data_IF_749598776645
#
_entry.id   IF_749598776645
#
_cell.length_a   1.000
_cell.length_b   1.000
_cell.length_c   1.000
_cell.angle_alpha   90.00
_cell.angle_beta   90.00
_cell.angle_gamma   90.00
#
_symmetry.space_group_name_H-M   'P 1'
#
loop_
_entity.id
_entity.type
_entity.pdbx_description
1 polymer ?
#
# COMPACT_ATOMS: atom_id res chain seq x y z
N UNK A 1 -19.80 7.38 35.07
CA UNK A 1 -18.50 7.70 33.81
C UNK A 1 -19.20 7.41 32.72
N UNK A 2 -19.34 8.35 31.57
CA UNK A 2 -19.77 7.95 30.52
C UNK A 2 -18.88 7.14 29.55
N UNK A 3 -18.92 5.89 29.42
CA UNK A 3 -18.31 5.05 28.62
C UNK A 3 -18.69 5.44 27.37
N UNK A 4 -18.61 6.91 27.04
CA UNK A 4 -18.77 6.61 25.39
C UNK A 4 -17.26 6.78 24.71
N UNK A 5 -17.06 6.26 23.82
CA UNK A 5 -16.28 6.23 23.03
C UNK A 5 -15.80 7.69 22.79
N UNK A 6 -14.80 8.02 22.48
CA UNK A 6 -14.30 9.27 22.01
C UNK A 6 -14.43 9.21 20.70
N UNK A 7 -14.98 10.24 20.26
CA UNK A 7 -15.11 10.61 18.57
C UNK A 7 -13.79 10.63 17.73
N UNK A 8 -12.75 10.95 18.50
CA UNK A 8 -11.65 10.98 18.01
C UNK A 8 -10.38 10.41 17.04
N UNK A 9 -10.66 10.33 15.94
CA UNK A 9 -10.21 9.46 15.19
C UNK A 9 -8.92 9.96 14.22
N UNK A 10 -7.70 9.07 14.28
CA UNK A 10 -6.43 9.15 13.55
C UNK A 10 -6.11 8.35 12.46
N UNK A 11 -6.58 8.55 11.38
CA UNK A 11 -5.96 8.04 10.27
C UNK A 11 -4.81 7.73 10.02
N UNK A 12 -4.48 6.30 9.90
CA UNK A 12 -2.88 6.11 9.99
C UNK A 12 -2.46 4.61 8.90
N UNK A 13 -1.41 4.88 7.97
CA UNK A 13 -1.02 3.91 7.56
C UNK A 13 -0.04 3.22 7.90
N UNK A 14 -0.42 1.65 8.25
CA UNK A 14 0.20 0.69 8.99
C UNK A 14 1.26 -0.47 8.07
N UNK A 15 2.41 -0.06 7.34
CA UNK A 15 2.84 -0.54 6.40
C UNK A 15 3.26 -2.18 6.60
N UNK A 16 4.06 -3.11 5.99
CA UNK A 16 4.29 -4.66 6.27
C UNK A 16 5.55 -4.92 7.09
N UNK A 17 5.00 -5.93 7.98
CA UNK A 17 6.30 -6.37 8.55
C UNK A 17 7.26 -6.99 8.36
N UNK A 18 8.22 -6.56 8.83
CA UNK A 18 9.79 -6.74 7.48
C UNK A 18 11.03 -7.46 8.61
N UNK A 19 12.23 -8.24 8.44
CA UNK A 19 13.14 -8.54 9.29
C UNK A 19 14.12 -7.82 8.98
N UNK A 20 14.79 -6.87 9.29
CA UNK A 20 16.12 -6.08 9.51
C UNK A 20 17.34 -6.59 10.44
N UNK A 21 18.56 -6.21 10.15
CA UNK A 21 19.31 -6.66 11.09
C UNK A 21 19.87 -5.62 12.25
N UNK A 22 19.87 -5.70 13.07
CA UNK A 22 20.54 -4.62 14.60
C UNK A 22 21.49 -4.74 14.38
N UNK A 23 22.60 -3.73 15.35
CA UNK A 23 23.55 -3.84 15.43
C UNK A 23 24.93 -4.82 16.19
N UNK A 24 24.14 -5.65 16.43
CA UNK A 24 24.63 -6.85 16.96
C UNK A 24 24.73 -7.51 15.77
N UNK A 25 23.73 -8.19 14.51
CA UNK A 25 23.45 -8.97 13.41
C UNK A 25 22.07 -9.50 13.48
N UNK A 26 21.51 -9.66 14.70
CA UNK A 26 20.26 -9.90 15.12
C UNK A 26 19.14 -9.55 14.40
N UNK A 27 17.78 -10.45 14.50
CA UNK A 27 17.19 -10.16 13.21
C UNK A 27 15.80 -9.58 14.60
N UNK A 28 15.28 -7.99 14.08
CA UNK A 28 14.66 -7.75 14.27
C UNK A 28 13.29 -7.07 13.63
N UNK A 29 12.11 -7.09 14.01
CA UNK A 29 11.07 -7.39 12.82
C UNK A 29 10.60 -5.28 12.97
N UNK A 30 10.63 -4.61 11.78
CA UNK A 30 10.12 -3.54 11.67
C UNK A 30 8.90 -3.05 10.84
N UNK A 31 8.39 -2.16 11.62
CA UNK A 31 6.86 -1.61 10.58
C UNK A 31 7.06 -0.35 10.51
N UNK A 32 6.74 0.51 8.98
CA UNK A 32 6.70 1.91 9.14
C UNK A 32 4.92 2.35 9.25
N UNK A 33 5.24 3.22 10.32
CA UNK A 33 3.52 3.48 10.47
C UNK A 33 3.46 5.34 9.91
N UNK A 34 2.77 5.94 9.02
CA UNK A 34 2.44 7.16 8.08
C UNK A 34 1.12 7.52 9.11
N UNK A 35 1.67 9.19 9.50
CA UNK A 35 0.48 9.52 9.59
C UNK A 35 0.41 11.29 9.01
N UNK A 36 -0.66 11.64 9.06
CA UNK A 36 -0.22 13.49 8.72
C UNK A 36 0.37 14.19 9.76
N UNK A 37 1.33 14.99 8.80
CA UNK A 37 2.66 15.78 9.48
C UNK A 37 1.82 16.83 10.81
N UNK A 38 0.70 17.20 10.72
CA UNK A 38 -0.17 17.77 11.75
C UNK A 38 -0.82 17.46 12.67
N UNK A 39 -0.73 16.15 12.92
CA UNK A 39 -0.91 14.71 13.84
C UNK A 39 0.48 14.90 14.79
N UNK A 40 1.53 14.32 13.63
CA UNK A 40 2.88 14.19 14.04
C UNK A 40 3.57 15.65 15.03
N UNK A 41 3.27 16.43 14.46
CA UNK A 41 3.85 17.74 14.96
C UNK A 41 2.73 17.67 16.71
N UNK A 42 1.66 17.50 16.96
CA UNK A 42 0.81 17.66 18.15
C UNK A 42 1.48 16.31 19.43
N UNK A 43 1.93 15.34 18.49
CA UNK A 43 2.63 13.97 19.19
C UNK A 43 4.08 14.65 19.63
N UNK A 44 5.01 14.90 19.11
CA UNK A 44 6.14 15.87 19.80
C UNK A 44 5.86 16.46 20.70
N UNK A 45 4.86 17.38 20.47
CA UNK A 45 4.81 18.69 21.55
C UNK A 45 3.94 17.87 23.15
N UNK A 46 3.39 16.96 22.87
CA UNK A 46 2.14 16.76 23.88
C UNK A 46 2.41 15.18 24.60
N UNK A 47 3.04 14.87 25.50
CA UNK A 47 3.34 13.84 26.03
C UNK A 47 1.69 12.66 26.42
N UNK A 48 0.78 13.44 26.44
CA UNK A 48 -0.35 12.95 26.47
C UNK A 48 -0.89 11.93 25.04
N UNK A 49 -0.86 12.68 23.99
CA UNK A 49 -1.17 12.30 22.58
C UNK A 49 -0.15 11.42 21.88
N UNK A 50 1.08 10.91 22.92
CA UNK A 50 2.16 10.43 22.39
C UNK A 50 1.73 8.93 22.46
N UNK A 51 1.44 9.13 23.96
CA UNK A 51 1.34 7.49 24.64
C UNK A 51 0.04 7.56 24.05
N UNK A 52 -0.89 7.89 23.82
CA UNK A 52 -2.45 7.36 23.60
C UNK A 52 -1.99 7.13 21.92
N UNK A 53 -1.20 7.47 20.66
CA UNK A 53 -0.94 7.74 19.32
C UNK A 53 -0.04 6.06 19.63
N UNK A 54 0.93 5.50 20.68
CA UNK A 54 1.60 4.30 20.48
C UNK A 54 0.68 3.17 21.01
N UNK A 55 -0.03 3.53 21.83
CA UNK A 55 -1.49 2.75 22.54
C UNK A 55 -1.85 1.89 21.14
N UNK A 56 -2.62 3.12 20.38
CA UNK A 56 -3.48 2.21 19.10
C UNK A 56 -2.50 2.05 17.68
N UNK A 57 -0.98 2.30 17.92
CA UNK A 57 -0.56 1.68 16.86
C UNK A 57 0.11 0.44 17.24
N UNK A 58 0.29 -0.31 18.78
CA UNK A 58 0.89 -1.47 19.40
C UNK A 58 -1.00 -2.10 19.16
N UNK A 59 -2.00 -1.78 19.09
CA UNK A 59 -3.19 -2.48 19.20
C UNK A 59 -3.69 -2.86 17.62
N UNK A 60 -3.19 -1.37 16.67
CA UNK A 60 -3.09 -1.69 15.45
C UNK A 60 -2.26 -2.93 14.53
N UNK A 61 -0.82 -3.03 14.83
CA UNK A 61 0.11 -4.12 14.92
C UNK A 61 -0.48 -5.49 15.45
N UNK A 62 -0.91 -5.81 15.94
CA UNK A 62 -1.62 -6.77 16.97
C UNK A 62 -2.52 -6.97 16.03
N UNK A 63 -3.80 -6.34 15.71
CA UNK A 63 -4.71 -6.61 14.45
C UNK A 63 -4.54 -7.38 13.66
N UNK A 64 -3.60 -6.14 12.42
CA UNK A 64 -3.37 -5.93 11.34
C UNK A 64 -2.44 -7.21 10.86
N UNK A 65 -1.50 -7.51 12.21
CA UNK A 65 0.33 -8.51 12.03
C UNK A 65 0.01 -9.58 12.71
N UNK A 66 -0.64 -9.26 13.73
CA UNK A 66 -0.73 -11.01 15.34
C UNK A 66 0.54 -10.64 15.56
N UNK A 67 1.14 -9.25 15.40
CA UNK A 67 2.56 -8.33 16.43
C UNK A 67 1.77 -7.90 17.72
N UNK A 68 2.13 -8.55 18.74
CA UNK A 68 2.35 -8.36 20.30
C UNK A 68 3.62 -7.70 20.52
N UNK A 69 3.23 -6.32 20.65
CA UNK A 69 4.04 -5.52 21.42
C UNK A 69 4.07 -5.14 22.82
N UNK A 70 4.95 -5.02 23.58
CA UNK A 70 5.15 -4.70 24.97
C UNK A 70 5.28 -3.56 24.86
N UNK A 71 4.96 -3.27 26.33
CA UNK A 71 4.93 -1.71 26.61
C UNK A 71 6.21 -0.95 27.49
N UNK A 72 6.88 -2.09 27.46
CA UNK A 72 8.36 -1.17 27.72
C UNK A 72 9.17 -0.66 26.54
N UNK A 73 8.43 0.15 26.14
CA UNK A 73 9.68 1.02 25.11
C UNK A 73 10.67 2.05 24.85
N UNK A 74 11.32 1.89 24.30
CA UNK A 74 12.41 3.07 24.02
C UNK A 74 12.24 3.97 22.51
N UNK A 75 12.30 5.06 22.80
CA UNK A 75 12.35 5.81 21.69
C UNK A 75 13.96 6.27 21.72
N UNK A 76 14.01 5.66 19.86
CA UNK A 76 15.96 5.95 19.88
C UNK A 76 15.98 7.54 19.62
N UNK A 77 16.84 8.22 20.17
CA UNK A 77 17.44 9.20 20.25
C UNK A 77 17.90 9.88 19.34
N UNK A 78 19.58 8.96 18.84
CA UNK A 78 19.69 9.12 17.85
C UNK A 78 19.86 8.79 16.01
N UNK A 79 18.49 7.88 16.02
CA UNK A 79 17.95 7.76 15.06
C UNK A 79 16.72 8.12 14.98
N UNK A 80 16.33 8.72 13.52
CA UNK A 80 15.04 9.32 13.35
C UNK A 80 13.99 7.59 12.56
N UNK A 81 15.11 6.25 12.03
CA UNK A 81 14.34 5.48 11.32
C UNK A 81 15.70 4.52 11.81
N UNK A 82 14.56 2.94 11.84
CA UNK A 82 15.45 2.06 11.97
C UNK A 82 15.12 0.94 10.75
N UNK A 83 16.07 1.30 9.95
CA UNK A 83 16.18 0.68 8.47
C UNK A 83 16.49 1.81 7.36
N UNK A 84 15.68 0.57 6.30
CA UNK A 84 15.08 1.63 5.07
C UNK A 84 13.54 2.00 5.06
N UNK A 85 13.01 3.39 4.95
CA UNK A 85 11.65 3.31 5.09
C UNK A 85 11.21 2.87 3.63
N UNK A 86 9.45 2.29 4.12
CA UNK A 86 9.08 1.52 2.97
C UNK A 86 8.12 2.66 2.70
N UNK A 87 8.19 2.54 1.08
CA UNK A 87 6.70 3.24 0.48
C UNK A 87 5.71 2.97 0.74
N UNK A 88 4.41 3.45 1.37
CA UNK A 88 3.28 3.12 1.91
C UNK A 88 2.40 3.27 0.23
N UNK A 89 1.61 1.99 -0.14
CA UNK A 89 0.47 2.06 -1.17
C UNK A 89 -0.62 2.62 -0.51
N UNK A 90 -0.75 3.97 -1.47
CA UNK A 90 -2.19 4.70 -0.90
C UNK A 90 -2.56 4.55 -2.52
N UNK A 91 -3.77 3.68 -1.88
CA UNK A 91 -5.29 4.29 -2.89
C UNK A 91 -6.03 5.06 -2.52
N UNK A 92 -6.23 5.93 -3.84
CA UNK A 92 -7.88 6.81 -3.78
C UNK A 92 -8.56 6.09 -3.60
N UNK A 93 -9.30 6.06 -2.07
CA UNK A 93 -10.67 5.61 -2.13
C UNK A 93 -11.57 6.64 -1.60
N UNK A 94 -12.61 6.80 -2.05
CA UNK A 94 -14.01 7.60 -1.46
C UNK A 94 -13.83 7.35 0.12
N UNK A 95 -12.35 8.01 0.78
CA UNK A 95 -12.66 7.90 2.09
C UNK A 95 -13.70 8.54 2.77
N UNK A 96 -14.53 9.62 2.39
CA UNK A 96 -15.52 10.20 2.32
C UNK A 96 -16.60 9.83 2.65
N UNK A 97 -17.16 8.81 1.93
CA UNK A 97 -18.49 7.87 1.75
C UNK A 97 -18.10 6.40 2.83
N UNK A 98 -17.04 6.22 3.38
CA UNK A 98 -16.62 5.17 4.40
C UNK A 98 -16.38 5.85 5.87
N UNK A 99 -16.34 6.89 6.30
CA UNK A 99 -15.97 7.93 7.07
C UNK A 99 -17.53 8.39 7.83
N UNK A 100 -18.32 8.43 6.63
CA UNK A 100 -19.69 8.86 6.59
C UNK A 100 -20.77 8.11 6.68
N UNK A 101 -20.80 7.14 6.08
CA UNK A 101 -21.42 6.02 6.09
C UNK A 101 -21.67 5.51 7.84
N UNK A 102 -20.34 5.64 8.61
CA UNK A 102 -20.94 5.72 10.09
C UNK A 102 -21.74 6.55 11.05
N UNK A 103 -21.55 7.70 10.16
CA UNK A 103 -22.49 8.74 11.01
C UNK A 103 -24.19 8.44 10.62
N UNK A 104 -24.64 7.46 9.64
CA UNK A 104 -25.69 7.47 9.18
C UNK A 104 -26.62 6.73 9.98
N UNK A 105 -26.05 5.91 10.68
CA UNK A 105 -26.69 4.43 11.67
C UNK A 105 -27.18 5.26 12.90
N UNK A 106 -27.30 6.50 13.37
CA UNK A 106 -27.71 7.55 14.23
C UNK A 106 -29.45 7.76 13.93
N UNK A 107 -29.48 7.34 12.34
CA UNK A 107 -31.33 7.93 12.84
C UNK A 107 -32.01 6.45 12.38
N UNK A 108 -31.18 5.13 12.67
CA UNK A 108 -32.12 3.56 12.69
C UNK A 108 -32.23 3.66 14.39
N UNK A 109 -31.86 4.66 15.33
CA UNK A 109 -32.66 4.74 16.70
C UNK A 109 -34.17 4.63 16.79
N UNK A 110 -34.60 5.59 16.28
CA UNK A 110 -35.94 5.48 16.24
C UNK A 110 -37.00 4.46 15.84
N UNK A 111 -36.55 3.59 15.02
CA UNK A 111 -37.34 2.29 14.77
C UNK A 111 -37.19 1.38 15.62
N UNK A 112 -37.41 1.20 16.99
CA UNK A 112 -36.56 0.18 17.83
C UNK A 112 -36.64 -1.23 17.99
N UNK A 113 -35.79 -1.22 17.18
CA UNK A 113 -35.05 -2.71 17.00
C UNK A 113 -33.79 -2.72 17.19
N UNK A 114 -33.31 -3.24 18.18
CA UNK A 114 -32.10 -3.21 19.57
C UNK A 114 -31.93 -4.19 19.58
N UNK A 115 -30.44 -5.13 18.81
CA UNK A 115 -29.43 -5.40 19.77
C UNK A 115 -28.24 -4.75 19.30
N UNK A 116 -28.66 -4.11 20.35
CA UNK A 116 -27.48 -3.15 21.00
C UNK A 116 -26.36 -4.00 21.97
N UNK A 117 -25.75 -4.72 21.35
CA UNK A 117 -24.57 -5.26 22.42
C UNK A 117 -23.15 -6.02 21.83
N UNK A 118 -22.95 -4.85 20.87
CA UNK A 118 -21.60 -5.56 19.93
C UNK A 118 -20.70 -4.06 20.13
N UNK A 119 -19.62 -3.94 21.48
CA UNK A 119 -18.82 -2.83 21.60
C UNK A 119 -18.54 -2.09 20.45
N UNK A 120 -18.24 -1.18 20.38
CA UNK A 120 -17.52 -0.65 18.64
C UNK A 120 -15.93 -0.61 18.92
N UNK A 121 -15.50 -1.27 18.14
CA UNK A 121 -13.89 -1.87 17.89
C UNK A 121 -13.13 -0.35 18.05
N UNK A 122 -12.06 -0.64 18.68
CA UNK A 122 -11.42 0.29 19.42
C UNK A 122 -10.18 0.77 17.73
N UNK A 123 -10.00 -0.55 17.19
CA UNK A 123 -9.61 0.11 15.76
C UNK A 123 -10.84 -0.66 14.87
N UNK A 124 -10.90 0.46 13.51
CA UNK A 124 -11.71 0.26 12.90
C UNK A 124 -10.86 -0.10 11.38
N UNK A 125 -10.26 -1.08 11.01
CA UNK A 125 -9.83 -1.52 10.30
C UNK A 125 -10.63 -1.24 8.85
N UNK A 126 -10.38 -0.22 8.19
CA UNK A 126 -10.96 -0.12 6.86
C UNK A 126 -10.29 -1.25 5.97
N UNK A 127 -10.80 -2.30 6.14
CA UNK A 127 -10.56 -3.15 5.44
C UNK A 127 -10.72 -2.97 3.92
N UNK A 128 -9.05 -2.80 3.15
CA UNK A 128 -8.66 -3.77 2.09
C UNK A 128 -9.47 -4.93 2.52
N UNK A 129 -10.65 -5.29 1.82
CA UNK A 129 -10.79 -6.31 1.06
C UNK A 129 -9.35 -5.98 0.02
N UNK A 130 -8.48 -6.89 0.38
CA UNK A 130 -6.81 -6.91 -0.21
C UNK A 130 -7.48 -7.40 -1.20
N UNK A 131 -7.79 -6.69 -2.73
CA UNK A 131 -7.97 -6.47 -3.59
C UNK A 131 -6.64 -6.90 -4.04
N UNK A 132 -5.69 -7.90 -3.77
CA UNK A 132 -4.10 -8.41 -4.26
C UNK A 132 -4.71 -8.19 -5.34
N UNK A 133 -3.53 -7.24 -6.01
CA UNK A 133 -3.84 -6.55 -7.56
C UNK A 133 -3.48 -7.91 -8.29
N UNK A 134 -3.96 -8.11 -9.02
CA UNK A 134 -3.37 -9.03 -9.94
C UNK A 134 -2.34 -9.44 -10.53
N UNK A 135 -1.27 -9.55 -10.42
CA UNK A 135 -0.23 -9.58 -10.96
C UNK A 135 -0.16 -10.76 -12.65
N UNK A 136 -0.33 -9.52 -14.09
CA UNK A 136 -0.55 -10.21 -15.24
C UNK A 136 0.52 -11.66 -15.59
N UNK A 137 0.29 -12.59 -16.05
CA UNK A 137 0.93 -13.16 -16.74
C UNK A 137 2.23 -12.56 -17.74
N UNK A 138 3.43 -12.83 -17.37
CA UNK A 138 4.31 -11.84 -18.12
C UNK A 138 5.60 -12.79 -18.40
N UNK A 139 6.31 -12.29 -19.89
CA UNK A 139 7.89 -12.94 -20.34
C UNK A 139 8.50 -11.92 -20.92
N UNK A 140 9.48 -11.44 -20.23
CA UNK A 140 10.74 -10.80 -20.70
C UNK A 140 11.60 -11.51 -21.74
N UNK A 141 11.62 -10.99 -22.60
CA UNK A 141 12.80 -11.55 -23.89
C UNK A 141 13.54 -10.18 -24.21
N UNK A 142 15.21 -10.53 -24.12
CA UNK A 142 15.83 -9.63 -24.70
C UNK A 142 16.67 -10.47 -26.17
N UNK A 143 16.58 -9.64 -26.86
CA UNK A 143 16.87 -9.64 -28.34
C UNK A 143 18.11 -9.38 -28.72
N UNK A 144 18.90 -9.64 -28.59
CA UNK A 144 20.66 -9.42 -29.55
C UNK A 144 21.15 -9.02 -30.19
N UNK A 145 19.62 -9.15 -31.16
CA UNK A 145 20.21 -8.97 -33.14
C UNK A 145 19.92 -7.41 -33.14
N UNK A 146 20.73 -6.66 -33.62
CA UNK A 146 20.62 -4.68 -33.52
C UNK A 146 19.01 -4.73 -34.23
N UNK A 147 18.26 -3.40 -33.47
CA UNK A 147 18.96 -2.97 -32.21
C UNK A 147 18.59 -3.63 -30.69
N UNK A 148 19.42 -3.84 -30.18
CA UNK A 148 19.55 -4.86 -28.80
C UNK A 148 18.26 -4.22 -28.16
N UNK A 149 17.18 -5.09 -28.09
CA UNK A 149 16.09 -4.69 -27.27
C UNK A 149 15.38 -5.76 -26.48
N UNK A 150 14.83 -5.06 -25.32
CA UNK A 150 13.72 -6.05 -24.36
C UNK A 150 12.51 -6.50 -25.14
N UNK A 151 12.41 -6.90 -25.11
CA UNK A 151 10.84 -7.57 -25.17
C UNK A 151 9.62 -8.11 -24.21
N UNK A 152 8.78 -6.85 -23.65
CA UNK A 152 8.19 -7.41 -22.83
C UNK A 152 6.48 -8.06 -23.05
N UNK A 153 6.29 -9.46 -22.99
CA UNK A 153 4.96 -10.04 -22.88
C UNK A 153 4.25 -9.94 -21.81
N UNK A 154 2.88 -9.21 -21.69
CA UNK A 154 1.49 -9.32 -20.45
C UNK A 154 0.69 -9.70 -20.96
N UNK A 155 0.27 -10.70 -20.13
CA UNK A 155 -0.88 -10.95 -20.78
C UNK A 155 -2.65 -10.62 -19.75
N UNK A 156 -3.32 -9.98 -20.16
CA UNK A 156 -4.34 -9.97 -19.35
C UNK A 156 -5.83 -10.07 -19.98
N UNK A 157 -6.19 -11.74 -19.84
CA UNK A 157 -7.20 -12.47 -20.00
C UNK A 157 -8.62 -11.49 -20.15
N UNK A 158 -8.96 -10.93 -18.92
CA UNK A 158 -9.78 -10.04 -18.30
C UNK A 158 -9.99 -8.29 -19.76
N UNK A 159 -9.34 -8.24 -19.62
CA UNK A 159 -9.25 -6.94 -20.51
C UNK A 159 -9.80 -6.82 -22.02
N UNK A 160 -10.45 -5.68 -21.92
CA UNK A 160 -10.98 -6.04 -23.34
C UNK A 160 -11.36 -4.59 -24.60
N UNK A 161 -10.72 -3.33 -23.19
CA UNK A 161 -9.90 -2.14 -24.30
C UNK A 161 -8.62 -1.75 -23.44
N UNK A 162 -7.62 -1.02 -24.50
CA UNK A 162 -6.36 -0.41 -24.32
C UNK A 162 -6.49 0.33 -23.28
N UNK A 163 -7.63 0.93 -23.37
CA UNK A 163 -7.59 2.28 -22.41
C UNK A 163 -8.10 2.22 -20.65
N UNK A 164 -8.16 0.53 -20.54
CA UNK A 164 -7.99 0.03 -19.10
C UNK A 164 -6.69 -0.31 -18.59
N UNK A 165 -5.70 0.06 -19.71
CA UNK A 165 -4.30 0.18 -19.13
C UNK A 165 -3.32 1.45 -19.17
N UNK A 166 -2.89 1.27 -18.22
CA UNK A 166 -1.64 2.29 -17.88
C UNK A 166 -0.36 1.57 -18.18
N UNK A 167 0.60 2.10 -18.75
CA UNK A 167 1.95 1.93 -19.10
C UNK A 167 3.31 2.50 -18.96
N UNK A 168 4.03 2.52 -17.91
CA UNK A 168 5.19 3.65 -17.46
C UNK A 168 6.01 2.77 -17.54
N UNK A 169 7.23 2.94 -18.28
CA UNK A 169 8.46 2.27 -18.80
C UNK A 169 9.47 3.96 -18.02
N UNK A 170 10.47 3.62 -16.88
CA UNK A 170 11.79 3.98 -16.45
C UNK A 170 12.76 3.41 -17.01
N UNK A 171 13.77 3.50 -16.80
CA UNK A 171 15.20 3.39 -17.11
C UNK A 171 15.25 2.30 -16.75
N UNK A 172 14.87 1.39 -15.81
CA UNK A 172 15.37 0.21 -15.38
C UNK A 172 13.56 -0.37 -14.73
N UNK A 173 12.99 0.09 -14.34
CA UNK A 173 11.33 -0.18 -14.10
C UNK A 173 10.33 -0.06 -14.88
N UNK A 174 9.35 -0.93 -15.11
CA UNK A 174 8.43 -1.26 -15.81
C UNK A 174 7.08 -1.35 -14.99
N UNK A 175 6.37 -0.30 -15.36
CA UNK A 175 4.55 -0.47 -14.38
C UNK A 175 3.68 -0.65 -15.27
N UNK A 176 2.72 -2.02 -15.40
CA UNK A 176 1.75 -1.90 -16.05
C UNK A 176 0.28 -1.75 -14.80
N UNK A 177 -0.47 -0.71 -15.00
CA UNK A 177 -1.83 -0.80 -13.78
C UNK A 177 -3.05 -0.80 -14.47
N UNK A 178 -4.24 -1.59 -14.14
CA UNK A 178 -5.34 -1.98 -14.58
C UNK A 178 -6.41 -1.36 -13.30
N UNK A 179 -6.97 -0.06 -13.35
CA UNK A 179 -7.66 0.28 -12.68
C UNK A 179 -9.04 -0.46 -12.45
N UNK A 180 -9.63 -0.72 -13.97
CA UNK A 180 -10.79 -1.42 -13.98
C UNK A 180 -10.89 -2.79 -13.37
N UNK A 181 -9.82 -3.57 -13.88
CA UNK A 181 -9.57 -4.92 -13.41
C UNK A 181 -8.32 -5.30 -12.59
N UNK A 182 -8.37 -4.22 -11.55
CA UNK A 182 -7.37 -5.00 -10.25
C UNK A 182 -6.01 -5.37 -10.84
N UNK A 183 -5.26 -5.29 -11.94
CA UNK A 183 -4.07 -5.87 -12.14
C UNK A 183 -3.20 -4.50 -11.71
N UNK A 184 -1.82 -5.24 -11.73
CA UNK A 184 -0.77 -4.46 -10.58
C UNK A 184 0.41 -4.71 -11.12
N UNK A 185 1.28 -4.62 -12.18
CA UNK A 185 2.34 -5.35 -12.09
C UNK A 185 3.77 -3.94 -12.08
N UNK A 186 4.37 -4.45 -11.06
CA UNK A 186 6.07 -2.84 -10.80
C UNK A 186 7.00 -4.25 -10.79
N UNK A 187 7.65 -3.93 -11.52
CA UNK A 187 9.14 -4.88 -11.74
C UNK A 187 10.49 -4.06 -12.10
N UNK A 188 11.42 -4.53 -11.40
CA UNK A 188 12.70 -3.99 -11.57
C UNK A 188 13.39 -4.83 -13.02
N UNK A 189 13.88 -4.33 -13.91
CA UNK A 189 14.78 -5.18 -14.81
C UNK A 189 16.63 -4.40 -14.85
N UNK A 190 17.04 -5.80 -15.54
CA UNK A 190 18.74 -5.46 -15.27
C UNK A 190 18.98 -4.65 -16.30
N UNK A 191 18.52 -3.95 -16.67
CA UNK A 191 18.67 -3.06 -18.21
C UNK A 191 18.55 -1.55 -18.17
N UNK A 192 18.97 -0.55 -18.40
CA UNK A 192 18.93 0.53 -18.88
C UNK A 192 18.05 0.53 -20.47
N UNK A 193 16.81 1.16 -19.89
CA UNK A 193 15.79 1.19 -21.13
C UNK A 193 15.97 2.53 -21.67
N UNK A 194 15.83 2.53 -23.57
CA UNK A 194 15.85 3.96 -23.79
C UNK A 194 14.44 4.31 -24.29
N UNK A 195 14.01 4.83 -23.14
CA UNK A 195 12.33 5.39 -22.57
C UNK A 195 12.04 6.21 -24.19
N UNK A 196 12.19 6.64 -24.83
CA UNK A 196 11.97 7.49 -25.93
C UNK A 196 11.90 6.86 -26.97
N UNK A 197 12.05 5.69 -27.07
CA UNK A 197 12.11 4.74 -28.16
C UNK A 197 11.13 3.82 -28.04
N UNK A 198 10.59 3.78 -26.74
CA UNK A 198 9.93 2.30 -26.36
C UNK A 198 8.10 2.54 -27.17
N UNK A 199 8.06 1.28 -27.95
CA UNK A 199 6.66 1.02 -28.29
C UNK A 199 6.07 0.13 -27.64
N UNK A 200 4.42 0.17 -27.90
CA UNK A 200 3.84 -0.93 -27.36
C UNK A 200 2.29 -1.12 -28.24
N UNK A 201 2.28 -2.21 -27.87
CA UNK A 201 0.81 -2.84 -29.33
C UNK A 201 -0.05 -3.95 -28.10
N UNK A 202 -1.12 -3.88 -28.65
CA UNK A 202 -1.94 -4.38 -27.32
C UNK A 202 -2.67 -5.36 -28.11
N UNK A 203 -2.81 -6.75 -28.50
CA UNK A 203 -3.46 -7.21 -29.38
C UNK A 203 -5.00 -7.73 -28.59
N UNK A 204 -6.09 -7.61 -28.84
CA UNK A 204 -7.36 -7.35 -28.42
C UNK A 204 -7.73 -8.95 -28.47
N UNK A 205 -7.08 -10.08 -29.32
CA UNK A 205 -7.77 -11.22 -29.45
C UNK A 205 -7.13 -12.04 -28.62
N UNK A 206 -5.68 -12.31 -28.33
CA UNK A 206 -4.69 -12.97 -27.74
C UNK A 206 -4.46 -12.04 -26.19
N UNK A 207 -4.79 -11.20 -26.23
CA UNK A 207 -5.10 -10.68 -24.70
C UNK A 207 -3.75 -10.40 -24.17
N UNK A 208 -2.62 -10.08 -25.36
CA UNK A 208 -1.26 -9.40 -24.67
C UNK A 208 -1.25 -8.66 -24.95
N UNK A 209 -0.75 -7.39 -24.38
CA UNK A 209 0.50 -6.48 -24.26
C UNK A 209 1.98 -6.69 -24.70
N UNK A 210 2.30 -6.44 -25.82
CA UNK A 210 3.72 -5.97 -26.53
C UNK A 210 4.33 -4.80 -26.12
N UNK A 211 5.72 -4.95 -25.33
CA UNK A 211 5.97 -3.82 -25.41
C UNK A 211 7.77 -3.87 -25.63
N UNK A 212 8.36 -3.05 -26.66
CA UNK A 212 9.39 -3.21 -27.32
C UNK A 212 10.31 -2.55 -26.78
N UNK A 213 11.44 -2.66 -26.05
CA UNK A 213 11.75 -1.23 -25.36
C UNK A 213 13.46 -1.77 -25.59
N UNK A 214 14.02 -0.73 -26.57
CA UNK A 214 15.58 -0.71 -27.16
C UNK A 214 16.25 -0.18 -25.46
N UNK A 215 17.36 -1.01 -26.23
CA UNK A 215 18.07 -0.77 -24.43
C UNK A 215 19.37 0.51 -25.30
N UNK A 216 20.29 0.89 -24.06
CA UNK A 216 21.18 1.63 -23.85
C UNK A 216 22.14 1.19 -23.41
N UNK A 217 22.91 0.82 -24.28
CA UNK A 217 24.73 0.01 -24.76
C UNK A 217 23.96 -1.24 -25.25
N UNK A 218 24.22 -1.78 -26.35
CA UNK A 218 24.68 -3.07 -27.03
C UNK A 218 25.95 -3.00 -26.91
#
# INVERSE_FOLDING_TARGET
MSDEPSTFRVPMSIGEVRSEKDKKGEEAKVCDVAIHLDFLKKIENIQLFKNFFMTIVFEGLKDKHGVICRDDKIILKNRKAFGTLQMHRIQQREINEKMEKTNISLIDEISGNVDSNKPKPLIETIASTENVPRIPEYRLIRRKTQPNCLIGEFKFPDIISVKELTLDVGEDRIVIESTSRNYLLDIFVPYVIRQSSCTSTFNKTTKILTVTMPLVGG
#
